data_IF_738388859047
#
_entry.id   IF_738388859047
#
_cell.length_a   1.000
_cell.length_b   1.000
_cell.length_c   1.000
_cell.angle_alpha   90.00
_cell.angle_beta   90.00
_cell.angle_gamma   90.00
#
_symmetry.space_group_name_H-M   'P 1'
#
loop_
_entity.id
_entity.type
_entity.pdbx_description
1 polymer ?
#
# COMPACT_ATOMS: atom_id res chain seq x y z
N UNK A 1 -10.98 12.72 6.45
CA UNK A 1 -11.48 11.34 7.20
C UNK A 1 -13.49 11.92 7.50
N UNK A 2 -13.19 12.77 8.86
CA UNK A 2 -14.54 12.87 9.07
C UNK A 2 -15.88 13.54 8.38
N UNK A 3 -14.85 14.23 7.63
CA UNK A 3 -15.85 14.77 6.98
C UNK A 3 -15.91 14.24 4.78
N UNK A 4 -15.54 12.74 5.53
CA UNK A 4 -15.55 11.92 4.30
C UNK A 4 -16.49 10.63 4.67
N UNK A 5 -17.26 10.89 5.66
CA UNK A 5 -18.08 10.22 6.43
C UNK A 5 -17.75 8.58 7.15
N UNK A 6 -16.30 8.53 7.28
CA UNK A 6 -15.35 7.69 7.77
C UNK A 6 -15.99 7.49 9.14
N UNK A 7 -16.88 6.13 9.51
CA UNK A 7 -17.00 5.96 11.47
C UNK A 7 -15.87 5.70 12.08
N UNK A 8 -15.91 6.58 13.35
CA UNK A 8 -14.89 5.73 14.71
C UNK A 8 -15.39 4.53 14.66
N UNK A 9 -14.61 3.51 14.84
CA UNK A 9 -15.20 2.69 15.56
C UNK A 9 -14.22 2.08 17.11
N UNK A 10 -13.01 2.75 17.11
CA UNK A 10 -12.44 3.07 18.36
C UNK A 10 -11.35 3.79 18.01
N UNK A 11 -10.90 4.77 19.65
CA UNK A 11 -9.76 5.52 19.41
C UNK A 11 -10.67 6.86 19.33
N UNK A 12 -9.38 8.08 18.60
CA UNK A 12 -10.18 9.22 17.80
C UNK A 12 -9.65 10.85 18.87
N UNK A 13 -9.16 10.45 20.32
CA UNK A 13 -9.15 11.38 21.29
C UNK A 13 -7.87 11.46 21.46
N UNK A 14 -7.49 12.74 21.66
CA UNK A 14 -6.15 13.24 22.28
C UNK A 14 -6.10 12.55 24.09
N UNK A 15 -5.19 12.48 23.97
CA UNK A 15 -4.57 11.35 25.63
C UNK A 15 -4.23 12.99 26.43
N UNK A 16 -4.39 12.64 27.73
CA UNK A 16 -3.93 14.24 28.82
C UNK A 16 -2.33 13.40 29.22
N UNK A 17 -1.86 14.55 29.26
CA UNK A 17 -0.63 14.11 29.73
C UNK A 17 0.29 14.34 29.11
N UNK A 18 2.17 15.32 29.14
CA UNK A 18 2.90 15.71 28.18
C UNK A 18 3.07 14.81 26.92
N UNK A 19 3.51 15.48 25.87
CA UNK A 19 3.53 15.30 24.75
C UNK A 19 2.50 15.14 23.55
N UNK A 20 3.21 14.81 22.39
CA UNK A 20 2.09 14.30 21.75
C UNK A 20 1.47 12.92 21.73
N UNK A 21 0.24 12.71 22.32
CA UNK A 21 -0.37 11.62 22.65
C UNK A 21 -1.80 11.53 22.43
N UNK A 22 -2.37 10.34 21.14
CA UNK A 22 -3.19 10.03 20.66
C UNK A 22 -3.51 9.13 20.60
N UNK A 23 -5.23 8.45 20.77
CA UNK A 23 -5.15 7.49 20.96
C UNK A 23 -5.04 6.37 19.85
N UNK A 24 -5.02 4.91 19.77
CA UNK A 24 -4.98 4.34 18.70
C UNK A 24 -6.02 4.29 18.07
N UNK A 25 -6.64 4.51 16.34
CA UNK A 25 -7.96 5.00 16.11
C UNK A 25 -7.89 4.10 15.10
N UNK A 26 -9.26 3.43 15.12
CA UNK A 26 -10.12 2.43 13.79
C UNK A 26 -10.68 3.39 12.96
N UNK A 27 -10.88 3.20 11.83
CA UNK A 27 -11.68 3.81 11.12
C UNK A 27 -12.44 2.70 10.37
N UNK A 28 -14.00 3.07 9.88
CA UNK A 28 -14.43 2.07 8.61
C UNK A 28 -15.07 2.89 8.13
N UNK A 29 -15.56 2.75 6.20
CA UNK A 29 -15.80 3.07 5.56
C UNK A 29 -16.56 2.37 4.41
N UNK A 30 -18.04 2.66 3.98
CA UNK A 30 -18.12 1.54 3.25
C UNK A 30 -17.23 2.07 1.39
N UNK A 31 -17.53 0.80 0.56
CA UNK A 31 -17.07 0.46 -0.75
C UNK A 31 -17.40 1.91 -1.32
N UNK A 32 -18.54 2.68 -1.32
CA UNK A 32 -19.45 3.35 -2.29
C UNK A 32 -18.76 4.90 -1.64
N UNK A 33 -18.70 4.97 -0.43
CA UNK A 33 -17.71 6.54 0.43
C UNK A 33 -16.52 6.53 -0.38
N UNK A 34 -15.98 5.09 -0.23
CA UNK A 34 -14.45 5.22 -0.30
C UNK A 34 -14.27 5.55 -1.80
N UNK A 35 -15.29 4.92 -3.34
CA UNK A 35 -14.58 4.91 -4.60
C UNK A 35 -14.75 7.03 -4.38
N UNK A 36 -16.17 7.29 -3.87
CA UNK A 36 -16.56 8.30 -3.77
C UNK A 36 -15.56 9.62 -3.44
N UNK A 37 -15.24 8.85 -2.60
CA UNK A 37 -14.28 10.22 -1.77
C UNK A 37 -12.59 9.48 -2.01
N UNK A 38 -12.22 9.06 -2.58
CA UNK A 38 -10.97 7.86 -3.04
C UNK A 38 -9.50 9.03 -2.81
N UNK A 39 -9.73 10.37 -2.91
CA UNK A 39 -8.31 11.41 -2.88
C UNK A 39 -8.28 11.78 -1.41
N UNK A 40 -9.04 12.06 -0.81
CA UNK A 40 -9.00 12.36 0.77
C UNK A 40 -8.97 11.16 1.82
N UNK A 41 -9.77 9.76 0.96
CA UNK A 41 -9.06 8.48 1.96
C UNK A 41 -8.02 7.60 2.02
N UNK A 42 -7.42 8.10 1.14
CA UNK A 42 -6.03 7.47 0.47
C UNK A 42 -4.92 7.88 1.16
N UNK A 43 -4.84 9.13 1.66
CA UNK A 43 -3.74 10.32 2.16
C UNK A 43 -3.65 9.41 3.32
N UNK A 44 -2.00 9.30 3.48
CA UNK A 44 -1.50 8.61 4.67
C UNK A 44 -1.67 9.71 5.73
N UNK A 45 -2.04 9.07 6.73
CA UNK A 45 -2.48 9.87 8.23
C UNK A 45 -1.07 9.01 8.84
N UNK A 46 0.28 9.84 9.29
CA UNK A 46 1.39 9.28 10.16
C UNK A 46 0.90 9.08 11.34
N UNK A 47 0.38 8.23 11.61
CA UNK A 47 0.79 8.09 13.17
C UNK A 47 -0.55 6.50 13.20
N UNK A 48 -1.05 6.41 14.70
CA UNK A 48 -1.61 5.23 14.78
C UNK A 48 -3.21 5.40 14.65
N UNK A 49 -3.43 5.15 13.09
CA UNK A 49 -4.86 5.58 12.60
C UNK A 49 -4.48 4.50 12.10
N UNK A 50 -5.90 3.56 11.22
CA UNK A 50 -6.06 2.89 10.16
C UNK A 50 -7.35 2.40 10.18
N UNK A 51 -7.74 2.44 8.74
CA UNK A 51 -8.92 2.26 7.73
C UNK A 51 -9.47 0.71 6.93
N UNK A 52 -10.58 0.83 7.47
CA UNK A 52 -10.62 -0.45 6.79
C UNK A 52 -12.29 0.45 5.92
N UNK A 53 -12.34 -0.61 4.62
CA UNK A 53 -12.61 0.16 3.76
C UNK A 53 -13.51 -1.49 3.76
N UNK A 54 -14.97 -1.27 4.08
CA UNK A 54 -15.95 -3.01 3.63
C UNK A 54 -16.57 -2.50 2.04
N UNK A 55 -16.08 -3.76 1.37
CA UNK A 55 -16.86 -3.79 0.10
C UNK A 55 -18.30 -4.59 0.29
N UNK A 56 -19.24 -4.33 -0.50
CA UNK A 56 -20.76 -5.18 -0.26
C UNK A 56 -20.50 -6.05 -0.95
N UNK A 57 -19.33 -6.84 -2.02
CA UNK A 57 -19.46 -7.38 -3.28
C UNK A 57 -18.29 -7.68 -3.46
N UNK A 58 -17.56 -9.07 -4.18
CA UNK A 58 -16.03 -9.04 -5.26
C UNK A 58 -16.31 -8.08 -6.45
N UNK A 59 -17.27 -7.79 -7.01
CA UNK A 59 -17.11 -6.47 -8.12
C UNK A 59 -16.45 -5.16 -7.96
N UNK A 60 -17.08 -5.02 -6.91
CA UNK A 60 -16.88 -3.56 -5.80
C UNK A 60 -15.41 -4.13 -4.77
N UNK A 61 -14.94 -4.52 -4.37
CA UNK A 61 -13.72 -4.96 -4.74
C UNK A 61 -12.57 -5.25 -5.21
N UNK A 62 -12.84 -5.51 -6.49
CA UNK A 62 -11.64 -5.51 -7.70
C UNK A 62 -11.99 -4.15 -8.35
N UNK A 63 -13.21 -3.03 -8.01
CA UNK A 63 -13.10 -1.32 -8.40
C UNK A 63 -12.28 -0.59 -7.14
N UNK A 64 -12.11 -1.20 -5.83
CA UNK A 64 -11.43 -0.45 -4.95
C UNK A 64 -10.28 -0.64 -5.08
N UNK A 65 -9.29 -2.13 -5.16
CA UNK A 65 -8.55 -2.38 -5.69
C UNK A 65 -7.70 -1.39 -6.48
N UNK A 66 -8.33 -1.67 -7.90
CA UNK A 66 -7.91 -0.72 -9.39
C UNK A 66 -8.10 0.59 -8.98
N UNK A 67 -8.61 1.19 -8.05
CA UNK A 67 -8.79 2.87 -7.17
C UNK A 67 -7.33 3.18 -6.58
N UNK A 68 -6.87 2.22 -5.76
CA UNK A 68 -5.66 2.56 -5.17
C UNK A 68 -4.46 3.39 -6.21
N UNK A 69 -3.85 4.45 -5.00
CA UNK A 69 -3.02 4.84 -5.22
C UNK A 69 -1.50 4.17 -5.54
N UNK A 70 -0.42 4.44 -5.84
CA UNK A 70 0.94 3.75 -5.40
C UNK A 70 1.50 3.70 -4.06
N UNK A 71 1.43 2.28 -4.03
CA UNK A 71 2.28 1.90 -2.31
C UNK A 71 3.22 1.21 -2.34
N UNK A 72 3.65 1.55 -1.29
CA UNK A 72 5.23 0.83 -0.80
C UNK A 72 4.79 -0.67 -0.85
N UNK A 73 4.09 -1.27 -0.17
CA UNK A 73 3.81 -2.46 -0.45
C UNK A 73 1.98 -2.85 0.13
N UNK A 74 1.53 -3.60 -1.21
CA UNK A 74 0.07 -4.78 -0.61
C UNK A 74 0.23 -6.31 -0.06
N UNK A 75 -0.89 -6.42 0.97
CA UNK A 75 -0.94 -7.94 1.45
C UNK A 75 -2.12 -8.65 0.64
N UNK A 76 -2.08 -9.52 0.65
CA UNK A 76 -3.26 -10.29 0.72
C UNK A 76 -3.37 -11.59 1.41
N UNK A 77 -4.38 -11.32 2.65
CA UNK A 77 -4.38 -12.86 3.47
C UNK A 77 -5.46 -13.33 2.81
N UNK A 78 -5.02 -14.82 2.96
CA UNK A 78 -5.83 -15.81 2.08
C UNK A 78 -5.99 -16.99 2.58
N UNK A 79 -7.13 -17.64 2.78
CA UNK A 79 -7.32 -18.99 3.34
C UNK A 79 -6.28 -19.92 2.84
N UNK A 80 -5.52 -20.50 4.45
CA UNK A 80 -4.76 -21.79 3.97
C UNK A 80 -4.95 -23.21 3.28
N UNK A 81 -6.51 -23.63 2.80
CA UNK A 81 -6.89 -24.50 2.21
C UNK A 81 -7.69 -24.09 0.52
N UNK A 82 -7.06 -22.97 0.21
CA UNK A 82 -7.52 -22.70 -1.05
C UNK A 82 -9.02 -22.38 -1.28
N UNK A 83 -9.96 -21.88 -0.53
CA UNK A 83 -11.25 -21.39 -0.34
C UNK A 83 -11.65 -20.06 -1.37
N UNK A 84 -10.10 -19.54 -1.41
CA UNK A 84 -10.52 -18.25 -1.79
C UNK A 84 -9.67 -17.62 -3.06
N UNK A 85 -8.67 -18.80 -3.68
CA UNK A 85 -7.97 -18.95 -4.40
C UNK A 85 -8.57 -18.20 -5.76
N UNK A 86 -10.02 -18.59 -6.42
CA UNK A 86 -10.70 -17.77 -7.44
C UNK A 86 -10.62 -16.06 -7.51
N UNK A 87 -10.60 -16.04 -6.18
CA UNK A 87 -10.76 -14.42 -5.63
C UNK A 87 -9.11 -14.14 -5.95
N UNK A 88 -8.50 -14.23 -4.96
CA UNK A 88 -6.83 -14.08 -5.25
C UNK A 88 -6.45 -14.25 -6.87
N UNK A 89 -6.83 -14.90 -7.46
CA UNK A 89 -6.37 -14.39 -8.81
C UNK A 89 -7.03 -13.41 -9.70
N UNK A 90 -8.02 -12.89 -9.49
CA UNK A 90 -8.53 -11.49 -9.74
C UNK A 90 -7.86 -10.60 -9.03
N UNK A 91 -7.47 -10.44 -7.82
CA UNK A 91 -7.05 -9.31 -6.77
C UNK A 91 -5.38 -9.05 -7.14
N UNK A 92 -4.79 -10.11 -7.18
CA UNK A 92 -3.68 -10.16 -7.20
C UNK A 92 -2.98 -9.26 -8.25
N UNK A 93 -3.75 -9.51 -9.06
CA UNK A 93 -2.61 -8.66 -10.55
C UNK A 93 -3.22 -7.35 -10.62
N UNK A 94 -4.13 -7.08 -10.26
CA UNK A 94 -4.69 -5.28 -10.23
C UNK A 94 -3.98 -4.86 -8.62
N UNK A 95 -3.78 -5.70 -7.81
CA UNK A 95 -2.69 -4.81 -6.77
C UNK A 95 -1.45 -4.76 -6.82
N UNK A 96 -1.10 -5.90 -7.43
CA UNK A 96 0.71 -6.04 -7.66
C UNK A 96 0.74 -5.06 -9.08
N UNK A 97 0.09 -4.03 -9.84
CA UNK A 97 0.24 -2.55 -10.40
C UNK A 97 -0.21 -1.47 -9.58
N UNK A 98 -0.29 -1.94 -8.56
CA UNK A 98 -0.37 -0.98 -7.30
C UNK A 98 1.14 -0.80 -6.35
N UNK A 99 1.72 -1.61 -6.57
CA UNK A 99 2.78 -1.76 -5.11
C UNK A 99 3.87 -2.68 -5.83
N UNK A 100 5.37 -1.39 -4.97
CA UNK A 100 6.40 -2.11 -5.30
C UNK A 100 6.66 -3.33 -4.54
N UNK A 101 6.21 -3.74 -3.78
CA UNK A 101 5.93 -5.04 -2.95
C UNK A 101 4.74 -5.96 -2.64
N UNK A 102 4.64 -7.27 -3.11
CA UNK A 102 3.36 -8.22 -2.89
C UNK A 102 3.68 -8.64 -1.54
N UNK A 103 3.15 -9.33 -0.47
CA UNK A 103 2.93 -10.17 0.31
C UNK A 103 1.58 -10.70 0.50
N UNK A 104 2.21 -11.97 0.90
CA UNK A 104 0.63 -13.20 1.32
C UNK A 104 0.83 -13.87 2.34
N UNK A 105 -0.26 -13.56 3.72
CA UNK A 105 -0.38 -13.39 4.67
C UNK A 105 0.71 -13.47 5.80
N UNK A 106 1.37 -12.10 5.65
CA UNK A 106 2.29 -11.58 6.35
C UNK A 106 2.09 -9.81 6.59
N UNK A 107 2.37 -9.56 7.67
CA UNK A 107 2.43 -7.77 7.75
C UNK A 107 3.57 -7.05 6.97
N UNK A 108 3.55 -5.98 6.58
CA UNK A 108 4.55 -5.53 5.69
C UNK A 108 5.48 -4.75 6.43
N UNK A 109 5.71 -4.72 7.93
CA UNK A 109 6.61 -3.62 8.48
C UNK A 109 7.79 -3.77 8.24
N UNK A 110 8.10 -5.45 7.97
CA UNK A 110 9.40 -6.16 7.88
C UNK A 110 10.21 -5.74 6.88
N UNK A 111 11.02 -4.86 6.72
CA UNK A 111 12.17 -5.02 4.94
C UNK A 111 13.38 -5.61 5.55
N UNK A 112 13.39 -6.43 4.62
CA UNK A 112 14.81 -7.21 4.91
C UNK A 112 15.02 -6.69 3.46
N UNK A 113 16.77 -6.87 3.77
CA UNK A 113 18.02 -6.01 3.16
C UNK A 113 18.65 -7.14 2.21
N UNK A 114 18.35 -7.44 1.28
CA UNK A 114 18.01 -8.56 0.13
C UNK A 114 18.48 -8.27 -0.89
N UNK A 115 19.04 -8.82 -1.96
CA UNK A 115 19.00 -8.80 -3.52
C UNK A 115 17.81 -8.66 -4.01
N UNK A 116 16.78 -9.22 -3.71
CA UNK A 116 15.14 -8.84 -4.02
C UNK A 116 14.38 -8.17 -3.76
N UNK A 117 14.69 -7.40 -2.45
CA UNK A 117 14.06 -6.18 -2.25
C UNK A 117 13.33 -5.18 -2.86
N UNK A 118 12.30 -4.97 -3.22
CA UNK A 118 11.28 -4.01 -3.20
C UNK A 118 11.14 -2.70 -2.72
N UNK A 119 11.59 -1.91 -2.24
CA UNK A 119 11.33 -1.09 -1.40
C UNK A 119 11.22 0.23 -2.48
N UNK A 120 9.69 0.98 -2.49
CA UNK A 120 9.48 1.56 -3.42
C UNK A 120 8.08 1.26 -3.93
N UNK A 121 7.90 1.84 -5.43
CA UNK A 121 6.54 1.18 -6.08
C UNK A 121 6.09 2.69 -7.11
N UNK A 122 5.53 2.69 -7.49
CA UNK A 122 4.23 3.57 -8.31
C UNK A 122 3.85 4.39 -7.33
N UNK A 123 4.11 5.52 -7.80
CA UNK A 123 3.65 7.24 -7.31
C UNK A 123 2.53 7.30 -6.58
N UNK A 124 1.90 7.59 -5.46
CA UNK A 124 3.26 8.19 -4.66
C UNK A 124 4.44 7.89 -3.46
N UNK A 125 4.20 6.01 -3.49
CA UNK A 125 5.40 5.80 -3.10
C UNK A 125 6.71 5.85 -3.38
N UNK A 126 6.94 5.86 -4.68
CA UNK A 126 8.51 6.63 -5.04
C UNK A 126 8.29 7.60 -6.26
N UNK A 127 9.22 8.27 -6.61
CA UNK A 127 9.33 9.48 -7.53
C UNK A 127 9.68 8.81 -8.78
N UNK A 128 10.10 7.31 -8.68
CA UNK A 128 10.53 6.60 -10.17
C UNK A 128 10.26 5.15 -9.48
N UNK A 129 9.11 4.52 -9.93
CA UNK A 129 8.83 3.29 -9.67
C UNK A 129 10.05 2.30 -9.94
N UNK A 130 10.79 2.29 -11.18
CA UNK A 130 11.57 1.27 -11.63
C UNK A 130 13.01 0.89 -11.05
N UNK A 131 13.05 1.43 -9.59
CA UNK A 131 14.50 1.66 -8.82
C UNK A 131 13.77 1.28 -7.46
N UNK A 132 14.37 0.50 -6.64
CA UNK A 132 14.29 -0.05 -5.06
C UNK A 132 15.51 1.11 -4.10
N UNK A 133 14.77 1.40 -3.04
CA UNK A 133 15.33 2.06 -2.14
C UNK A 133 16.49 1.38 -1.26
N UNK A 134 16.11 -0.26 -1.15
CA UNK A 134 16.28 -0.78 -0.46
C UNK A 134 17.32 -2.64 -1.06
N UNK A 135 18.40 -2.88 -0.72
CA UNK A 135 19.05 -3.72 -1.58
C UNK A 135 19.88 -3.94 -2.22
N UNK A 136 20.81 -4.52 -2.12
CA UNK A 136 22.04 -4.36 -3.38
C UNK A 136 21.86 -5.68 -4.14
N UNK A 137 22.72 -5.85 -5.12
CA UNK A 137 23.32 -4.08 -5.59
C UNK A 137 22.03 -3.33 -6.32
N UNK A 138 20.69 -3.73 -6.58
CA UNK A 138 20.15 -3.09 -7.34
C UNK A 138 19.59 -1.64 -6.81
N UNK A 139 19.67 -1.24 -5.53
CA UNK A 139 19.22 0.36 -4.96
C UNK A 139 20.43 1.12 -5.77
N UNK A 140 22.11 0.69 -5.27
CA UNK A 140 23.08 1.01 -6.16
C UNK A 140 23.03 2.08 -7.30
N UNK A 141 21.90 1.67 -8.04
CA UNK A 141 21.94 2.22 -9.51
C UNK A 141 21.59 3.13 -9.74
N UNK A 142 20.54 3.41 -8.71
CA UNK A 142 20.15 4.85 -8.90
C UNK A 142 21.04 5.92 -8.69
N UNK A 143 22.46 5.91 -8.48
CA UNK A 143 23.79 6.60 -8.53
C UNK A 143 23.99 6.15 -9.35
N UNK A 144 24.08 5.12 -10.57
CA UNK A 144 25.39 4.95 -11.64
C UNK A 144 24.62 5.48 -12.51
N UNK A 145 25.44 6.03 -13.88
CA UNK A 145 24.83 6.05 -15.21
C UNK A 145 25.82 4.71 -16.20
N UNK A 146 24.73 4.52 -17.29
CA UNK A 146 25.49 4.11 -18.25
C UNK A 146 25.55 4.47 -19.43
N UNK A 147 27.30 4.53 -19.88
CA UNK A 147 27.84 4.97 -21.09
C UNK A 147 27.92 3.92 -22.17
N UNK A 148 27.17 4.02 -23.40
CA UNK A 148 28.04 3.13 -24.63
C UNK A 148 29.05 3.75 -25.72
N UNK A 149 29.82 3.09 -25.99
CA UNK A 149 30.59 4.01 -27.29
C UNK A 149 30.97 3.13 -28.16
N UNK A 150 30.52 3.25 -29.25
CA UNK A 150 30.94 2.59 -30.85
C UNK A 150 32.06 3.39 -31.04
N UNK A 151 32.98 2.51 -31.64
CA UNK A 151 33.82 2.73 -32.70
C UNK A 151 33.85 2.47 -34.01
N UNK A 152 34.21 3.32 -35.15
CA UNK A 152 34.68 2.31 -36.69
C UNK A 152 36.05 2.02 -36.09
N UNK A 153 36.17 1.03 -37.09
CA UNK A 153 37.81 0.07 -36.92
C UNK A 153 38.53 1.96 -38.16
#
# INVERSE_FOLDING_TARGET
MQQCHARVITGGHLLKGPGYRFENTLLSVSGDHFLQQRSDLQEEAFGNVSLIVLASHRAQLLEIVEHLEGNLTGNIYTDSVGLDDPLYEEVEPLLQAKVGRLLTNKMPTGVIVSPAMMHGGPFPASGHPGFTAVGLPASLLRFAARRCYERQA
#
